data_IF_297040424610
#
_entry.id   IF_297040424610
#
_cell.length_a   1.000
_cell.length_b   1.000
_cell.length_c   1.000
_cell.angle_alpha   90.00
_cell.angle_beta   90.00
_cell.angle_gamma   90.00
#
_symmetry.space_group_name_H-M   'P 1'
#
loop_
_entity.id
_entity.type
_entity.pdbx_description
1 polymer ?
#
# COMPACT_ATOMS: atom_id res chain seq x y z
N UNK A 1 -20.49 -5.56 11.20
CA UNK A 1 -19.75 -4.21 11.10
C UNK A 1 -18.85 -3.90 12.28
N UNK A 2 -18.04 -3.25 12.01
CA UNK A 2 -17.25 -2.39 13.01
C UNK A 2 -16.76 -1.05 13.28
N UNK A 3 -16.54 -0.72 15.03
CA UNK A 3 -16.69 0.26 14.91
C UNK A 3 -15.44 0.57 15.62
N UNK A 4 -14.54 1.58 15.66
CA UNK A 4 -13.30 2.07 16.13
C UNK A 4 -13.44 3.24 17.46
N UNK A 5 -12.85 3.06 18.73
CA UNK A 5 -12.89 4.11 19.54
C UNK A 5 -11.99 4.66 20.38
N UNK A 6 -11.27 5.46 20.32
CA UNK A 6 -10.15 5.83 21.00
C UNK A 6 -10.74 6.97 21.98
N UNK A 7 -10.23 6.53 23.49
CA UNK A 7 -10.61 7.44 24.63
C UNK A 7 -11.76 7.87 24.74
N UNK A 8 -12.86 6.91 24.03
CA UNK A 8 -14.38 7.31 24.53
C UNK A 8 -14.89 7.82 22.89
N UNK A 9 -13.93 8.43 22.31
CA UNK A 9 -14.25 8.83 21.12
C UNK A 9 -14.64 8.27 19.90
N UNK A 10 -15.92 7.99 19.38
CA UNK A 10 -15.87 7.56 17.85
C UNK A 10 -15.10 7.70 17.12
N UNK A 11 -14.47 7.11 16.30
CA UNK A 11 -13.58 7.81 14.83
C UNK A 11 -13.89 7.48 13.52
N UNK A 12 -14.42 5.76 13.35
CA UNK A 12 -14.84 5.67 12.26
C UNK A 12 -15.48 4.25 12.50
N UNK A 13 -16.18 4.08 11.32
CA UNK A 13 -17.02 2.57 10.90
C UNK A 13 -16.51 2.01 9.57
N UNK A 14 -16.85 0.78 9.59
CA UNK A 14 -16.24 -0.04 8.58
C UNK A 14 -17.59 -1.36 8.52
N UNK A 15 -17.87 -1.43 7.01
CA UNK A 15 -19.18 -2.26 6.61
C UNK A 15 -18.10 -3.59 6.01
N UNK A 16 -18.12 -4.71 6.39
CA UNK A 16 -17.25 -5.34 5.60
C UNK A 16 -16.64 -5.95 6.12
N UNK A 17 -15.97 -7.68 5.81
CA UNK A 17 -15.15 -8.53 7.29
C UNK A 17 -13.84 -8.85 6.38
N UNK A 18 -13.34 -8.39 4.93
CA UNK A 18 -12.11 -9.01 4.30
C UNK A 18 -11.36 -8.00 4.04
N UNK A 19 -11.74 -6.85 3.38
CA UNK A 19 -10.50 -6.09 3.20
C UNK A 19 -10.12 -5.02 4.62
N UNK A 20 -8.60 -4.70 3.86
CA UNK A 20 -8.01 -3.88 5.06
C UNK A 20 -8.39 -2.52 5.72
N UNK A 21 -8.89 -2.20 6.77
CA UNK A 21 -8.93 -0.97 7.06
C UNK A 21 -8.35 -0.20 7.81
N UNK A 22 -7.75 1.14 7.67
CA UNK A 22 -7.24 1.81 8.34
C UNK A 22 -7.86 3.11 8.95
N UNK A 23 -7.70 3.22 10.37
CA UNK A 23 -8.81 4.31 10.85
C UNK A 23 -7.09 5.33 11.79
N UNK A 24 -7.38 6.55 11.00
CA UNK A 24 -6.64 7.77 11.52
C UNK A 24 -6.50 8.22 12.86
N UNK A 25 -5.89 7.61 13.83
CA UNK A 25 -6.48 8.16 15.41
C UNK A 25 -5.40 9.54 16.01
N UNK A 26 -4.56 9.74 15.31
CA UNK A 26 -3.79 10.82 15.59
C UNK A 26 -4.28 11.83 16.65
N UNK A 27 -5.57 12.71 16.12
CA UNK A 27 -6.08 13.66 16.79
C UNK A 27 -7.31 13.20 18.68
N UNK A 28 -7.40 11.97 18.31
CA UNK A 28 -7.50 10.98 19.39
C UNK A 28 -6.56 10.76 20.55
N UNK A 29 -5.18 10.47 20.17
CA UNK A 29 -4.39 10.26 21.26
C UNK A 29 -3.89 11.94 22.10
N UNK A 30 -3.74 10.75 23.33
CA UNK A 30 -3.00 12.18 24.32
C UNK A 30 -2.14 11.20 24.84
N UNK A 31 -1.31 12.21 25.35
CA UNK A 31 0.14 11.57 26.09
C UNK A 31 -0.45 10.41 27.35
N UNK A 32 0.68 9.03 27.00
CA UNK A 32 0.69 8.53 28.21
C UNK A 32 -0.14 7.42 27.48
N UNK A 33 -0.99 6.80 28.46
CA UNK A 33 -1.96 5.49 27.96
C UNK A 33 -2.80 5.85 27.43
N UNK A 34 -2.97 4.94 26.16
CA UNK A 34 -4.60 5.40 25.37
C UNK A 34 -5.52 4.01 25.39
N UNK A 35 -6.87 4.36 25.22
CA UNK A 35 -7.83 3.11 24.99
C UNK A 35 -8.19 2.84 23.90
N UNK A 36 -8.05 2.05 23.09
CA UNK A 36 -8.43 1.64 21.79
C UNK A 36 -9.30 0.72 21.94
N UNK A 37 -10.61 0.67 21.83
CA UNK A 37 -12.13 0.04 21.61
C UNK A 37 -12.69 -0.15 20.33
N UNK A 38 -12.79 -1.45 19.98
CA UNK A 38 -12.92 -2.24 18.71
C UNK A 38 -14.11 -2.95 18.98
N UNK A 39 -15.54 -2.42 18.03
CA UNK A 39 -16.59 -3.06 18.75
C UNK A 39 -16.90 -3.61 17.23
N UNK A 40 -17.18 -4.98 17.46
CA UNK A 40 -17.52 -5.96 16.27
C UNK A 40 -18.85 -6.87 16.51
N UNK A 41 -19.84 -6.47 15.39
CA UNK A 41 -20.78 -7.11 15.20
C UNK A 41 -21.01 -7.92 13.78
N UNK A 42 -21.31 -9.47 14.05
CA UNK A 42 -21.30 -10.04 12.97
C UNK A 42 -23.15 -10.19 12.85
N UNK A 43 -24.02 -9.55 13.17
CA UNK A 43 -25.47 -9.83 13.10
C UNK A 43 -26.03 -10.00 11.90
N UNK A 44 -26.58 -10.84 11.41
CA UNK A 44 -27.37 -10.33 9.66
C UNK A 44 -27.87 -8.78 9.18
N UNK A 45 -26.98 -8.74 8.17
CA UNK A 45 -27.35 -7.21 7.75
C UNK A 45 -27.66 -7.33 6.29
N UNK A 46 -27.78 -6.30 6.05
CA UNK A 46 -28.35 -6.07 3.97
C UNK A 46 -26.91 -5.60 3.44
N UNK A 47 -26.05 -4.98 4.13
CA UNK A 47 -25.12 -4.43 3.51
C UNK A 47 -23.73 -5.27 3.39
N UNK A 48 -23.54 -6.19 4.01
CA UNK A 48 -22.12 -6.73 4.32
C UNK A 48 -22.50 -8.34 3.43
N UNK A 49 -21.83 -8.98 2.52
CA UNK A 49 -21.90 -9.78 1.86
C UNK A 49 -21.08 -10.97 1.91
N UNK A 50 -21.45 -12.01 1.38
CA UNK A 50 -22.40 -12.75 1.97
C UNK A 50 -22.64 -13.25 3.46
N UNK A 51 -23.55 -13.51 4.09
CA UNK A 51 -24.21 -13.81 5.36
C UNK A 51 -24.04 -15.21 5.30
N UNK A 52 -24.64 -16.48 4.31
CA UNK A 52 -24.84 -17.24 4.32
C UNK A 52 -24.24 -18.08 3.17
N UNK A 53 -23.08 -18.91 3.64
CA UNK A 53 -22.34 -19.74 2.26
C UNK A 53 -22.36 -20.89 3.32
N UNK A 54 -21.37 -22.18 2.50
CA UNK A 54 -21.31 -23.26 3.48
C UNK A 54 -19.96 -23.02 4.16
N UNK A 55 -19.65 -21.97 5.02
CA UNK A 55 -18.19 -21.87 5.89
C UNK A 55 -18.77 -20.89 7.20
N UNK A 56 -18.13 -21.35 7.86
CA UNK A 56 -18.78 -20.11 9.21
C UNK A 56 -18.42 -18.59 9.00
N UNK A 57 -19.59 -17.55 9.55
CA UNK A 57 -19.03 -16.50 9.72
C UNK A 57 -18.74 -16.41 11.21
N UNK A 58 -17.41 -16.40 11.72
CA UNK A 58 -16.70 -15.99 12.98
C UNK A 58 -16.96 -14.53 13.29
N UNK A 59 -17.21 -14.43 15.04
CA UNK A 59 -17.70 -12.75 14.85
C UNK A 59 -16.30 -12.59 15.03
N UNK A 60 -15.62 -10.95 15.91
CA UNK A 60 -14.43 -10.97 16.53
C UNK A 60 -13.47 -10.41 15.56
N UNK A 61 -12.44 -10.24 15.90
CA UNK A 61 -11.20 -10.10 14.87
C UNK A 61 -10.07 -11.24 15.30
N UNK A 62 -9.83 -11.70 14.05
CA UNK A 62 -9.14 -12.95 13.70
C UNK A 62 -8.11 -12.68 13.12
N UNK A 63 -7.94 -11.35 12.81
CA UNK A 63 -6.62 -11.13 11.62
C UNK A 63 -5.94 -9.64 12.42
N UNK A 64 -4.76 -9.79 11.83
CA UNK A 64 -3.65 -8.78 12.65
C UNK A 64 -4.40 -7.44 12.87
N UNK A 65 -3.99 -6.89 14.05
CA UNK A 65 -4.46 -5.49 14.38
C UNK A 65 -2.89 -4.95 14.81
N UNK A 66 -2.83 -3.81 13.94
CA UNK A 66 -1.24 -3.31 13.90
C UNK A 66 -1.46 -1.62 13.87
N UNK A 67 -0.72 -1.46 14.97
CA UNK A 67 -0.69 0.23 15.25
C UNK A 67 0.68 0.98 13.98
N UNK A 68 0.33 1.25 13.16
CA UNK A 68 1.25 2.27 12.12
C UNK A 68 1.70 3.79 12.79
N UNK A 69 2.76 3.79 12.99
CA UNK A 69 3.58 5.26 13.43
C UNK A 69 4.21 5.87 11.76
N UNK A 70 3.96 6.77 11.19
CA UNK A 70 4.92 7.70 10.16
C UNK A 70 5.47 8.87 10.77
N UNK A 71 5.86 9.46 9.97
CA UNK A 71 6.14 11.10 9.59
C UNK A 71 5.54 11.69 9.15
N UNK A 72 5.40 13.04 9.25
CA UNK A 72 4.31 14.04 9.19
C UNK A 72 4.34 13.95 7.47
N UNK A 73 5.28 13.65 6.94
CA UNK A 73 5.96 13.68 5.73
C UNK A 73 5.85 12.07 5.39
N UNK A 74 4.77 11.10 4.80
CA UNK A 74 4.65 9.77 4.75
C UNK A 74 3.89 9.66 3.09
N UNK A 75 4.11 8.06 2.37
CA UNK A 75 3.23 7.47 1.79
C UNK A 75 1.61 7.30 2.51
N UNK A 76 0.84 7.89 0.94
CA UNK A 76 -0.35 7.59 1.57
C UNK A 76 -0.89 6.45 1.91
N UNK A 77 -1.61 6.17 3.52
CA UNK A 77 -1.94 5.14 3.84
C UNK A 77 -3.65 4.82 3.55
N UNK A 78 -3.86 5.65 3.13
CA UNK A 78 -5.83 5.66 2.88
C UNK A 78 -6.12 5.66 1.19
N UNK A 79 -5.08 4.99 0.14
CA UNK A 79 -4.72 5.13 -0.89
C UNK A 79 -5.58 3.50 -1.41
N UNK A 80 -6.86 3.22 -1.24
CA UNK A 80 -7.49 1.90 -1.36
C UNK A 80 -6.72 0.83 -0.57
N UNK A 81 -6.23 1.54 0.66
CA UNK A 81 -5.46 0.40 1.98
C UNK A 81 -4.09 -0.11 1.22
N UNK A 82 -3.75 0.71 0.09
CA UNK A 82 -2.17 0.31 -0.27
C UNK A 82 -0.95 0.87 0.12
N UNK A 83 0.02 0.63 -0.43
CA UNK A 83 1.00 1.63 0.08
C UNK A 83 1.47 2.58 -0.40
N UNK A 84 0.53 3.36 -0.85
CA UNK A 84 0.82 5.15 -1.78
C UNK A 84 1.73 5.17 -2.95
N UNK A 85 1.45 3.70 -3.53
CA UNK A 85 2.58 3.87 -4.66
C UNK A 85 1.22 3.08 -5.43
N UNK A 86 1.10 3.51 -7.30
CA UNK A 86 0.54 2.56 -8.39
C UNK A 86 1.70 2.37 -9.06
N UNK A 87 1.93 1.31 -9.82
CA UNK A 87 3.05 0.95 -10.56
C UNK A 87 1.81 -0.24 -11.99
N UNK A 88 1.92 1.00 -12.95
CA UNK A 88 1.83 0.33 -14.50
C UNK A 88 2.90 -0.16 -15.24
N UNK A 89 3.18 -1.24 -15.33
CA UNK A 89 4.11 -1.90 -16.33
C UNK A 89 3.53 -2.04 -17.68
N UNK A 90 4.09 -1.69 -18.41
CA UNK A 90 3.66 -2.13 -20.53
C UNK A 90 4.79 -2.18 -20.99
N UNK A 91 4.41 -3.89 -21.25
CA UNK A 91 5.86 -4.46 -22.39
C UNK A 91 5.71 -4.69 -23.34
N UNK A 92 6.53 -4.13 -24.22
CA UNK A 92 6.36 -5.14 -25.86
C UNK A 92 7.90 -5.06 -26.10
N UNK A 93 7.82 -6.50 -26.52
CA UNK A 93 8.58 -7.14 -27.26
C UNK A 93 9.24 -8.06 -26.16
N UNK A 94 10.76 -7.48 -25.69
CA UNK A 94 11.44 -7.59 -24.28
C UNK A 94 11.57 -6.71 -23.42
N UNK A 95 11.31 -5.27 -23.71
CA UNK A 95 11.31 -4.19 -23.04
C UNK A 95 10.01 -3.61 -22.29
N UNK A 96 10.00 -3.01 -21.14
CA UNK A 96 9.07 -2.97 -20.18
C UNK A 96 9.54 -1.32 -20.12
N UNK A 97 7.89 -0.73 -20.20
CA UNK A 97 8.54 0.49 -19.48
C UNK A 97 6.98 0.83 -18.17
N UNK A 98 7.88 1.39 -17.08
CA UNK A 98 7.24 1.54 -15.76
C UNK A 98 6.70 2.76 -15.78
N UNK A 99 5.41 2.87 -15.27
CA UNK A 99 5.13 4.07 -14.89
C UNK A 99 4.43 3.70 -13.54
N UNK A 100 5.50 4.79 -12.38
CA UNK A 100 5.19 4.46 -10.97
C UNK A 100 4.77 6.36 -10.27
N UNK A 101 3.36 6.06 -10.22
CA UNK A 101 2.38 7.02 -9.69
C UNK A 101 2.57 7.38 -7.95
N UNK A 102 3.00 8.17 -7.17
CA UNK A 102 3.35 8.21 -5.72
C UNK A 102 2.26 9.18 -5.64
N UNK A 103 1.40 8.69 -4.41
CA UNK A 103 0.95 9.71 -3.21
C UNK A 103 1.16 9.71 -1.57
N UNK A 104 0.80 10.83 -1.36
CA UNK A 104 2.00 11.13 -0.59
C UNK A 104 0.50 12.00 0.90
N UNK A 105 1.06 12.37 1.88
CA UNK A 105 0.71 12.88 2.86
C UNK A 105 1.43 13.82 3.72
N UNK A 106 0.98 15.36 3.65
CA UNK A 106 2.07 16.07 4.59
C UNK A 106 3.51 16.27 4.00
N UNK A 107 3.61 16.05 2.57
CA UNK A 107 5.01 16.19 1.77
C UNK A 107 5.53 18.14 1.88
N UNK A 108 6.43 18.31 1.81
CA UNK A 108 7.10 19.66 1.96
C UNK A 108 7.69 20.15 0.56
N UNK A 109 8.08 21.01 0.29
CA UNK A 109 8.93 22.09 -0.17
C UNK A 109 10.59 21.58 0.03
N UNK A 110 11.16 20.89 -1.55
CA UNK A 110 12.92 20.63 -0.62
C UNK A 110 13.16 18.94 -0.61
N UNK A 111 11.73 18.29 -0.39
CA UNK A 111 12.17 17.48 -0.42
C UNK A 111 11.95 16.14 -2.05
N UNK A 112 12.83 15.31 -1.78
CA UNK A 112 12.79 14.52 -3.04
C UNK A 112 12.35 13.27 -2.82
N UNK A 113 11.47 12.33 -4.26
CA UNK A 113 11.25 11.19 -4.42
C UNK A 113 12.67 10.13 -5.27
N UNK A 114 13.07 9.61 -4.71
CA UNK A 114 13.98 8.30 -5.27
C UNK A 114 13.03 7.15 -5.36
N UNK A 115 13.37 6.67 -6.82
CA UNK A 115 12.06 5.57 -7.66
C UNK A 115 13.76 4.52 -7.86
N UNK A 116 13.38 3.43 -7.46
CA UNK A 116 14.48 2.17 -7.81
C UNK A 116 13.37 0.76 -8.17
N UNK A 117 13.89 0.22 -9.62
CA UNK A 117 13.34 -1.17 -9.98
C UNK A 117 14.70 -2.01 -10.05
N UNK A 118 14.64 -3.02 -9.05
CA UNK A 118 15.24 -3.92 -8.63
C UNK A 118 14.72 -5.35 -9.59
N UNK A 119 15.47 -6.14 -9.85
CA UNK A 119 15.14 -7.70 -9.89
C UNK A 119 14.71 -8.43 -9.10
N UNK A 120 14.77 -10.11 -9.23
CA UNK A 120 14.40 -10.79 -8.20
C UNK A 120 15.76 -11.18 -7.69
N UNK A 121 16.99 -11.16 -7.77
CA UNK A 121 18.50 -10.89 -7.15
C UNK A 121 18.58 -9.99 -6.54
N UNK A 122 17.96 -8.55 -6.27
CA UNK A 122 18.28 -7.60 -5.48
C UNK A 122 18.97 -6.41 -6.49
N UNK A 123 19.57 -6.56 -7.62
CA UNK A 123 20.04 -5.93 -8.93
C UNK A 123 19.43 -4.92 -9.30
N UNK A 124 20.22 -3.67 -9.28
CA UNK A 124 19.42 -2.06 -9.82
C UNK A 124 18.97 -2.45 -11.32
N UNK A 125 17.48 -2.52 -11.56
CA UNK A 125 17.46 -2.62 -12.92
C UNK A 125 16.73 -1.27 -13.60
N UNK A 126 16.09 -0.08 -12.71
CA UNK A 126 16.44 1.25 -12.77
C UNK A 126 16.30 1.82 -11.99
N UNK A 127 16.35 3.18 -12.12
CA UNK A 127 16.38 4.11 -11.36
C UNK A 127 16.17 5.66 -11.96
N UNK A 128 15.53 6.39 -11.14
CA UNK A 128 15.56 7.96 -11.03
C UNK A 128 15.04 8.44 -9.80
N UNK A 129 15.29 10.11 -9.88
CA UNK A 129 15.03 10.80 -8.84
C UNK A 129 14.24 12.15 -9.03
N UNK A 130 13.39 12.33 -8.81
CA UNK A 130 12.91 13.70 -8.53
C UNK A 130 12.43 14.77 -7.82
N UNK A 131 11.95 15.88 -7.92
CA UNK A 131 11.58 16.88 -6.89
C UNK A 131 10.10 16.27 -6.46
N UNK A 132 9.75 16.71 -5.15
CA UNK A 132 8.44 15.81 -4.66
C UNK A 132 7.31 16.56 -5.60
N UNK A 133 7.41 17.42 -5.91
CA UNK A 133 6.54 18.17 -7.15
C UNK A 133 5.65 17.22 -8.35
N UNK A 134 7.02 16.33 -9.05
CA UNK A 134 7.41 15.17 -10.00
C UNK A 134 6.69 13.94 -9.34
N UNK A 135 5.39 13.72 -9.14
CA UNK A 135 4.68 12.60 -8.56
C UNK A 135 4.44 11.28 -9.30
N UNK A 136 4.87 11.24 -10.49
CA UNK A 136 4.86 10.56 -11.78
C UNK A 136 6.26 10.18 -12.44
N UNK A 137 6.73 9.01 -12.61
CA UNK A 137 7.79 8.69 -13.37
C UNK A 137 7.71 7.28 -14.47
N UNK A 138 8.13 7.23 -15.67
CA UNK A 138 8.59 6.50 -16.25
C UNK A 138 9.80 6.24 -16.29
N UNK A 139 10.06 4.57 -15.87
CA UNK A 139 11.47 3.67 -15.90
C UNK A 139 11.13 2.96 -16.95
N UNK A 140 12.24 2.44 -17.72
CA UNK A 140 12.28 1.91 -18.56
C UNK A 140 13.06 0.37 -18.31
N UNK A 141 12.98 -0.78 -18.48
CA UNK A 141 13.73 -1.77 -18.24
C UNK A 141 14.01 -2.71 -19.77
N UNK A 142 15.18 -3.25 -19.77
CA UNK A 142 15.22 -3.21 -21.10
C UNK A 142 15.97 -4.74 -20.94
N UNK A 143 15.61 -6.29 -21.79
CA UNK A 143 15.47 -7.15 -21.66
C UNK A 143 15.19 -7.90 -20.45
N UNK A 144 13.69 -7.59 -20.32
CA UNK A 144 12.69 -7.63 -18.98
C UNK A 144 12.59 -9.66 -19.35
N UNK A 145 12.77 -10.10 -17.81
CA UNK A 145 12.41 -11.28 -17.32
C UNK A 145 10.33 -10.98 -16.66
N UNK A 146 9.95 -12.34 -17.92
CA UNK A 146 8.33 -11.93 -17.59
C UNK A 146 8.40 -13.28 -16.61
N UNK A 147 7.05 -12.46 -15.57
CA UNK A 147 6.54 -13.52 -14.99
C UNK A 147 5.71 -14.40 -15.51
N UNK A 148 5.73 -16.35 -15.67
CA UNK A 148 5.12 -17.12 -16.11
C UNK A 148 4.45 -18.14 -14.94
N UNK A 149 3.62 -17.66 -14.09
CA UNK A 149 3.03 -18.39 -13.07
C UNK A 149 3.64 -18.75 -12.14
N UNK A 150 3.56 -20.40 -11.78
CA UNK A 150 4.37 -21.04 -11.38
C UNK A 150 4.93 -21.56 -11.76
N UNK A 151 5.66 -22.17 -12.83
CA UNK A 151 6.72 -22.25 -13.90
C UNK A 151 8.02 -21.33 -13.52
N UNK A 152 7.24 -19.97 -14.05
CA UNK A 152 8.50 -19.39 -13.10
C UNK A 152 8.48 -17.94 -12.90
N UNK A 153 8.19 -17.65 -11.65
CA UNK A 153 7.18 -16.62 -10.38
C UNK A 153 7.96 -15.29 -10.16
N UNK A 154 9.09 -15.03 -11.53
CA UNK A 154 10.06 -14.04 -11.26
C UNK A 154 9.15 -12.65 -10.95
N UNK A 155 9.47 -12.21 -9.90
CA UNK A 155 9.37 -10.46 -9.69
C UNK A 155 10.45 -9.71 -9.41
N UNK A 156 9.99 -8.46 -9.60
CA UNK A 156 10.80 -7.13 -9.60
C UNK A 156 10.32 -6.55 -8.42
N UNK A 157 11.11 -5.69 -7.93
CA UNK A 157 10.55 -4.95 -6.98
C UNK A 157 10.67 -3.29 -6.87
N UNK A 158 9.78 -2.31 -7.06
CA UNK A 158 9.80 -0.93 -7.51
C UNK A 158 9.53 -0.69 -5.88
N UNK A 159 10.71 0.37 -5.38
CA UNK A 159 10.84 0.97 -4.16
C UNK A 159 11.24 2.54 -4.32
N UNK A 160 10.34 3.38 -3.59
CA UNK A 160 10.42 4.59 -3.50
C UNK A 160 10.44 5.08 -2.13
N UNK A 161 11.89 6.05 -2.29
CA UNK A 161 12.07 6.92 -0.57
C UNK A 161 11.77 8.37 -1.28
N UNK A 162 11.02 8.29 -0.31
CA UNK A 162 10.79 10.25 0.53
C UNK A 162 12.06 10.46 1.03
N UNK A 163 12.67 11.61 0.55
CA UNK A 163 13.63 11.95 0.73
C UNK A 163 14.20 13.59 1.25
N UNK A 164 14.23 14.01 2.72
CA UNK A 164 14.60 14.85 3.14
C UNK A 164 15.83 15.24 3.57
N UNK A 165 16.19 16.51 3.40
CA UNK A 165 17.53 16.59 3.62
C UNK A 165 19.03 15.66 3.72
N UNK A 166 18.47 14.95 2.29
CA UNK A 166 19.12 13.33 1.96
C UNK A 166 19.16 12.66 3.10
N UNK A 167 18.22 12.28 3.80
CA UNK A 167 17.85 11.13 4.67
C UNK A 167 16.43 10.66 4.18
N UNK A 168 16.75 9.25 4.38
CA UNK A 168 15.84 8.85 4.33
C UNK A 168 14.31 8.33 5.34
N UNK A 169 12.90 9.45 5.22
CA UNK A 169 12.20 9.76 6.09
C UNK A 169 11.10 8.81 6.42
N UNK A 170 10.45 8.13 4.76
CA UNK A 170 9.54 7.21 4.52
C UNK A 170 9.96 6.35 3.21
N UNK A 171 9.61 5.35 3.11
CA UNK A 171 9.80 4.09 2.32
C UNK A 171 8.67 3.33 1.63
N UNK A 172 8.30 3.52 0.98
CA UNK A 172 7.37 2.27 0.23
C UNK A 172 7.97 1.34 -0.88
N UNK A 173 7.24 0.06 -0.65
CA UNK A 173 7.91 -1.12 -1.68
C UNK A 173 6.39 -1.72 -2.05
N UNK A 174 6.81 -2.02 -3.51
CA UNK A 174 5.45 -2.83 -4.27
C UNK A 174 6.69 -4.48 -4.77
N UNK A 175 5.90 -5.49 -5.10
CA UNK A 175 6.53 -6.10 -6.28
C UNK A 175 5.55 -6.30 -7.21
N UNK A 176 6.57 -6.58 -8.58
CA UNK A 176 5.67 -6.03 -10.03
C UNK A 176 5.73 -7.52 -10.47
N UNK A 177 4.84 -8.01 -10.89
CA UNK A 177 4.59 -9.59 -11.51
C UNK A 177 3.90 -8.99 -12.67
N UNK A 178 4.79 -8.47 -13.64
CA UNK A 178 3.99 -8.12 -14.63
C UNK A 178 5.00 -8.01 -16.31
N UNK A 179 4.60 -8.16 -16.94
CA UNK A 179 3.13 -7.99 -17.69
C UNK A 179 2.35 -10.15 -18.01
N UNK A 180 1.14 -10.11 -16.88
CA UNK A 180 -0.02 -11.17 -17.25
C UNK A 180 0.10 -11.42 -18.81
N UNK A 181 0.65 -11.77 -20.15
CA UNK A 181 0.43 -12.23 -21.39
C UNK A 181 -1.37 -12.35 -20.91
N UNK A 182 -2.40 -11.60 -21.16
CA UNK A 182 -3.39 -12.06 -22.02
C UNK A 182 -3.32 -13.45 -23.00
N UNK A 183 -3.81 -14.27 -22.12
CA UNK A 183 -4.17 -15.83 -22.78
C UNK A 183 -4.93 -14.74 -24.06
N UNK A 184 -4.36 -15.09 -25.30
CA UNK A 184 -5.12 -15.51 -26.50
C UNK A 184 -5.86 -16.16 -26.49
#
# INVERSE_FOLDING_TARGET
KRQVYVNGNHLDHHDGGYSTWRVNMTDALTDGKNLIVVAVDNSANDRVYPQKADFTFYGGMYRDVNIIAVNKSHFDLDYYGGNGLKVTPEVADKNAKIAVEVFLSGEKAGQQLVYQITDAEGVLAAETKTGISDKQVNLEITDVHLWNGRKDPYLYTATVRLMEDGVCIDLSLIHISEPTRQAE
#
